data_IF_997456541219
#
_entry.id   IF_997456541219
#
_cell.length_a   1.000
_cell.length_b   1.000
_cell.length_c   1.000
_cell.angle_alpha   90.00
_cell.angle_beta   90.00
_cell.angle_gamma   90.00
#
_symmetry.space_group_name_H-M   'P 1'
#
loop_
_entity.id
_entity.type
_entity.pdbx_description
1 polymer ?
#
# COMPACT_ATOMS: atom_id res chain seq x y z
N UNK A 1 -14.72 3.35 5.56
CA UNK A 1 -13.60 2.39 5.09
C UNK A 1 -11.95 2.59 5.42
N UNK A 2 -11.43 1.43 5.44
CA UNK A 2 -10.24 1.49 6.59
C UNK A 2 -9.24 1.31 5.77
N UNK A 3 -8.74 2.30 5.03
CA UNK A 3 -7.53 2.13 3.44
C UNK A 3 -6.30 1.34 3.67
N UNK A 4 -5.77 1.76 4.97
CA UNK A 4 -4.25 1.62 4.78
C UNK A 4 -4.44 0.47 5.31
N UNK A 5 -4.56 -0.62 5.81
CA UNK A 5 -4.74 -2.13 6.39
C UNK A 5 -4.93 -2.89 5.01
N UNK A 6 -5.70 -2.62 4.20
CA UNK A 6 -6.07 -3.04 2.79
C UNK A 6 -4.23 -3.18 1.92
N UNK A 7 -4.02 -1.91 2.12
CA UNK A 7 -2.81 -1.31 1.09
C UNK A 7 -1.69 -2.52 1.58
N UNK A 8 -1.34 -2.44 3.21
CA UNK A 8 -0.49 -3.33 3.83
C UNK A 8 -0.37 -5.12 3.42
N UNK A 9 -2.12 -5.02 3.88
CA UNK A 9 -2.31 -6.50 2.83
C UNK A 9 -1.78 -6.82 1.34
N UNK A 10 -2.10 -6.02 0.64
CA UNK A 10 -1.73 -6.11 -0.68
C UNK A 10 -0.14 -6.18 -0.79
N UNK A 11 0.71 -4.88 -0.26
CA UNK A 11 1.88 -4.72 -0.46
C UNK A 11 2.57 -5.76 0.29
N UNK A 12 2.17 -6.78 1.02
CA UNK A 12 2.60 -7.77 1.66
C UNK A 12 2.49 -9.25 0.34
N UNK A 13 1.52 -9.12 0.35
CA UNK A 13 0.84 -10.11 -1.29
C UNK A 13 2.08 -10.05 -2.35
N UNK A 14 2.46 -8.96 -2.33
CA UNK A 14 3.56 -8.68 -3.54
C UNK A 14 2.97 -7.55 -4.60
N UNK A 15 1.52 -7.36 -4.73
CA UNK A 15 0.66 -6.39 -5.76
C UNK A 15 1.56 -5.31 -6.28
N UNK A 16 1.49 -4.85 -7.24
CA UNK A 16 1.94 -3.81 -8.02
C UNK A 16 1.54 -3.09 -7.31
N UNK A 17 1.97 -1.64 -6.71
CA UNK A 17 1.59 -0.28 -6.17
C UNK A 17 0.59 0.73 -7.30
N UNK A 18 0.80 0.30 -8.41
CA UNK A 18 -0.15 1.19 -9.02
C UNK A 18 -1.79 0.49 -9.19
N UNK A 19 -2.06 -1.51 -8.82
CA UNK A 19 -2.86 -1.23 -8.57
C UNK A 19 -3.85 -1.12 -7.03
N UNK A 20 -2.55 -0.81 -6.16
CA UNK A 20 -3.05 -0.59 -4.85
C UNK A 20 -3.52 0.35 -4.98
N UNK A 21 -2.66 1.65 -5.65
CA UNK A 21 -3.29 3.00 -5.82
C UNK A 21 -4.78 2.88 -5.72
N UNK A 22 -5.23 2.03 -7.00
CA UNK A 22 -6.61 2.73 -7.68
C UNK A 22 -7.16 1.62 -7.19
N UNK A 23 -7.05 0.54 -6.59
CA UNK A 23 -8.24 0.02 -5.46
C UNK A 23 -8.78 0.44 -3.96
N UNK A 24 -7.26 1.37 -3.56
CA UNK A 24 -7.48 1.95 -2.16
C UNK A 24 -7.77 3.39 -2.22
N UNK A 25 -7.51 4.04 -3.45
CA UNK A 25 -7.67 5.43 -3.48
C UNK A 25 -6.52 6.53 -2.84
N UNK A 26 -6.05 5.81 -2.98
CA UNK A 26 -3.95 6.33 -2.01
C UNK A 26 -3.41 6.57 -2.69
N UNK A 27 -2.64 7.97 -2.55
CA UNK A 27 -1.68 8.30 -3.44
C UNK A 27 -0.56 7.49 -3.53
N UNK A 28 0.14 7.16 -4.66
CA UNK A 28 1.25 6.73 -4.60
C UNK A 28 2.42 6.77 -3.64
N UNK A 29 2.05 7.96 -3.23
CA UNK A 29 3.17 8.79 -2.07
C UNK A 29 3.00 7.74 -0.72
N UNK A 30 1.50 7.55 -0.47
CA UNK A 30 1.03 7.10 0.69
C UNK A 30 1.45 5.43 0.19
N UNK A 31 1.56 4.72 -0.40
CA UNK A 31 1.57 3.61 -0.68
C UNK A 31 3.20 3.13 -0.77
N UNK A 32 4.04 3.95 -1.05
CA UNK A 32 5.11 4.12 -0.72
C UNK A 32 5.81 4.17 0.85
N UNK A 33 5.79 5.26 1.36
CA UNK A 33 5.39 5.30 2.70
C UNK A 33 5.21 3.98 3.40
N UNK A 34 4.01 3.59 3.32
CA UNK A 34 3.72 2.08 4.12
C UNK A 34 4.65 1.06 3.46
N UNK A 35 5.34 0.93 1.87
CA UNK A 35 5.87 0.10 1.72
C UNK A 35 7.03 0.06 2.57
N UNK A 36 7.81 1.45 2.59
CA UNK A 36 9.27 1.92 3.38
C UNK A 36 9.45 1.17 5.07
N UNK A 37 7.85 1.47 5.61
CA UNK A 37 7.90 1.02 6.76
C UNK A 37 7.61 -0.34 6.97
N UNK A 38 7.24 -0.66 5.86
CA UNK A 38 6.80 -2.46 6.24
C UNK A 38 8.57 -3.41 5.79
N UNK A 39 9.22 -2.56 5.24
CA UNK A 39 10.72 -3.06 4.67
C UNK A 39 11.80 -2.33 5.88
N UNK A 40 11.66 -1.49 6.72
CA UNK A 40 12.30 -1.17 8.07
C UNK A 40 11.97 -2.02 9.45
N UNK A 41 11.03 -3.20 9.63
CA UNK A 41 10.11 -3.48 10.26
C UNK A 41 10.35 -4.72 10.45
#
# INVERSE_FOLDING_TARGET
MQTIPIAIKMLQEGMELQLIVEKTGLSQREVEKIKQQLEHS
#
